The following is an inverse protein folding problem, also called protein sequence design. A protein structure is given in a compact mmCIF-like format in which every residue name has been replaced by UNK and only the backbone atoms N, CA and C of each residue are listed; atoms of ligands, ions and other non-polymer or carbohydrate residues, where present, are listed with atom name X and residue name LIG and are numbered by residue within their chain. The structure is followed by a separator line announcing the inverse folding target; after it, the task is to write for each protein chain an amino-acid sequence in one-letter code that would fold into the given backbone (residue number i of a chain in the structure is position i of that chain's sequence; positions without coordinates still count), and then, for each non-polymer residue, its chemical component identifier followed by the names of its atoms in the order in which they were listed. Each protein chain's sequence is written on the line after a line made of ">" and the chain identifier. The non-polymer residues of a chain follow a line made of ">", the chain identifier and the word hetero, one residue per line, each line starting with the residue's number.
data_IF_617698512018
#
_entry.id   IF_617698512018
#
_cell.length_a   1.000
_cell.length_b   1.000
_cell.length_c   1.000
_cell.angle_alpha   90.00
_cell.angle_beta   90.00
_cell.angle_gamma   90.00
#
_symmetry.space_group_name_H-M   'P 1'
#
loop_
_entity.id
_entity.type
_entity.pdbx_description
1 polymer ?
#
# COMPACT_ATOMS: atom_id res chain seq x y z
N UNK A 1 9.55 -13.75 1.96
CA UNK A 1 9.16 -13.82 1.03
C UNK A 1 9.56 -13.03 -0.37
N UNK A 2 9.11 -13.44 -1.14
CA UNK A 2 9.81 -13.34 -2.62
C UNK A 2 9.24 -11.89 -2.80
N UNK A 3 10.30 -11.69 -4.12
CA UNK A 3 9.82 -9.91 -4.47
C UNK A 3 8.59 -10.43 -5.85
N UNK A 4 7.71 -9.12 -5.36
CA UNK A 4 6.93 -9.50 -7.05
C UNK A 4 7.39 -8.11 -7.56
N UNK A 5 7.09 -8.21 -8.68
CA UNK A 5 7.60 -7.10 -9.43
C UNK A 5 6.26 -6.27 -9.72
N UNK A 6 6.25 -4.90 -10.13
CA UNK A 6 4.66 -4.04 -10.06
C UNK A 6 5.23 -3.01 -11.38
N UNK A 7 4.34 -2.42 -11.97
CA UNK A 7 4.32 -1.02 -12.80
C UNK A 7 3.31 -0.36 -12.14
N UNK A 8 3.09 0.99 -12.43
CA UNK A 8 2.02 1.81 -12.21
C UNK A 8 1.95 2.73 -13.68
N UNK A 9 1.21 3.11 -14.15
CA UNK A 9 0.95 4.16 -15.42
C UNK A 9 0.98 5.65 -14.71
N UNK A 10 1.96 6.54 -15.43
CA UNK A 10 1.25 8.37 -15.29
C UNK A 10 -0.13 8.31 -15.19
N UNK A 11 -1.21 8.15 -15.95
CA UNK A 11 -2.45 8.38 -15.74
C UNK A 11 -2.98 7.75 -14.19
N UNK A 12 -2.31 6.64 -14.05
CA UNK A 12 -3.10 6.02 -12.47
C UNK A 12 -2.39 7.16 -11.12
N UNK A 13 -1.31 7.53 -11.93
CA UNK A 13 -0.31 8.34 -10.77
C UNK A 13 -0.97 10.05 -10.25
N UNK A 14 -1.10 10.47 -11.59
CA UNK A 14 -2.08 11.44 -11.95
C UNK A 14 -3.56 11.57 -11.24
N UNK A 15 -4.10 10.31 -11.20
CA UNK A 15 -5.54 9.90 -10.44
C UNK A 15 -5.40 10.21 -9.15
N UNK A 16 -4.45 9.66 -8.54
CA UNK A 16 -4.07 8.90 -7.31
C UNK A 16 -3.67 10.63 -6.75
N UNK A 17 -2.56 11.40 -7.50
CA UNK A 17 -2.57 12.68 -7.21
C UNK A 17 -3.60 13.76 -7.16
N UNK A 18 -4.35 13.64 -7.97
CA UNK A 18 -5.55 14.08 -7.90
C UNK A 18 -6.71 14.16 -6.84
N UNK A 19 -6.59 12.65 -6.32
CA UNK A 19 -7.64 12.45 -5.27
C UNK A 19 -6.60 12.85 -4.13
N UNK A 20 -5.73 13.25 -3.89
CA UNK A 20 -4.68 13.45 -2.90
C UNK A 20 -4.83 14.91 -2.53
N UNK A 21 -5.16 15.87 -3.70
CA UNK A 21 -4.66 17.30 -3.65
C UNK A 21 -6.46 17.93 -3.27
N UNK A 22 -7.33 16.58 -3.80
CA UNK A 22 -8.95 17.04 -3.39
C UNK A 22 -8.90 16.45 -1.50
N UNK A 23 -8.32 15.54 -1.15
CA UNK A 23 -8.78 15.06 0.03
C UNK A 23 -9.64 13.74 0.09
N UNK A 24 -9.91 13.07 -0.58
CA UNK A 24 -10.41 11.87 -1.36
C UNK A 24 -10.12 10.62 -0.85
N UNK A 25 -10.19 9.53 0.03
CA UNK A 25 -9.82 8.39 0.38
C UNK A 25 -9.40 7.49 -1.04
N UNK A 26 -8.12 7.00 -0.72
CA UNK A 26 -7.57 5.79 -2.01
C UNK A 26 -7.89 4.83 -0.95
N UNK A 27 -8.55 3.64 -1.80
CA UNK A 27 -8.82 2.39 -1.53
C UNK A 27 -8.39 1.33 -2.12
N UNK A 28 -7.18 1.24 -2.38
CA UNK A 28 -7.05 -0.14 -3.09
C UNK A 28 -7.32 -1.43 -3.22
N UNK A 29 -7.83 -1.77 -4.28
CA UNK A 29 -8.48 -3.35 -4.22
C UNK A 29 -7.58 -4.50 -4.66
N UNK A 30 -6.98 -5.35 -3.30
CA UNK A 30 -6.44 -6.32 -2.89
C UNK A 30 -5.45 -5.87 -2.27
N UNK A 31 -4.75 -7.01 -1.38
CA UNK A 31 -3.38 -6.39 -0.66
C UNK A 31 -2.52 -6.31 -1.85
N UNK A 32 -2.12 -6.75 -2.85
CA UNK A 32 -1.09 -6.60 -3.65
C UNK A 32 -1.39 -5.08 -4.01
N UNK A 33 -1.89 -4.84 -4.23
CA UNK A 33 -2.54 -3.12 -4.61
C UNK A 33 -1.81 -2.65 -3.71
N UNK A 34 -2.27 -2.89 -2.57
CA UNK A 34 -1.58 -2.07 -1.00
C UNK A 34 -0.40 -2.24 -1.04
N UNK A 35 0.37 -3.32 -1.04
CA UNK A 35 1.74 -3.19 -0.59
C UNK A 35 2.75 -2.35 -2.46
N UNK A 36 1.71 -2.32 -3.69
CA UNK A 36 2.62 -1.93 -4.65
C UNK A 36 2.23 -0.14 -3.97
N UNK A 37 0.93 0.31 -3.77
CA UNK A 37 1.15 1.45 -3.37
C UNK A 37 2.39 2.39 -2.25
N UNK A 38 2.01 1.35 -1.67
CA UNK A 38 3.00 1.75 0.03
C UNK A 38 4.34 1.66 -0.17
N UNK A 39 4.69 0.85 -1.25
CA UNK A 39 6.18 0.41 -1.65
C UNK A 39 6.97 1.40 -2.46
N UNK A 40 5.70 2.21 -3.56
CA UNK A 40 6.07 3.29 -4.71
C UNK A 40 6.04 4.74 -3.97
N UNK A 41 5.19 4.52 -2.30
CA UNK A 41 5.52 5.76 -1.45
C UNK A 41 6.94 5.80 -1.10
N UNK A 42 7.42 4.90 -0.29
CA UNK A 42 8.73 4.83 0.09
C UNK A 42 9.71 5.04 -0.67
N UNK A 43 9.55 4.08 -1.66
CA UNK A 43 10.81 4.34 -3.20
C UNK A 43 11.06 5.85 -3.48
N UNK A 44 9.80 6.26 -3.75
CA UNK A 44 10.27 7.79 -3.76
C UNK A 44 10.55 8.66 -2.34
N UNK A 45 10.25 8.20 -1.28
CA UNK A 45 10.86 8.91 -0.32
C UNK A 45 12.31 8.92 -0.51
N UNK A 46 12.89 7.37 -0.64
CA UNK A 46 14.08 7.37 -0.81
C UNK A 46 14.72 7.71 -1.92
N UNK A 47 14.43 8.33 -2.90
CA UNK A 47 14.85 8.77 -3.73
C UNK A 47 14.42 10.56 -3.98
N UNK A 48 13.38 11.12 -3.24
CA UNK A 48 13.28 12.42 -2.65
C UNK A 48 14.79 13.20 -2.53
N UNK A 49 15.78 13.25 -2.07
CA UNK A 49 16.92 13.96 -2.39
C UNK A 49 17.54 14.00 -3.69
N UNK A 50 17.47 13.47 -4.21
CA UNK A 50 17.98 13.57 -6.50
C UNK A 50 17.42 12.52 -6.85
N UNK A 51 15.99 12.83 -7.34
CA UNK A 51 15.20 11.84 -8.01
C UNK A 51 15.41 11.35 -9.62
N UNK A 52 16.40 10.18 -10.13
CA UNK A 52 16.89 10.45 -11.11
C UNK A 52 15.49 10.15 -12.34
N UNK A 53 15.84 10.84 -13.32
CA UNK A 53 14.57 10.16 -14.10
C UNK A 53 14.63 8.95 -15.49
N UNK A 54 13.96 7.74 -14.25
CA UNK A 54 14.56 6.15 -14.42
C UNK A 54 12.90 5.64 -14.24
N UNK A 55 12.43 5.33 -15.29
CA UNK A 55 11.58 4.60 -15.23
C UNK A 55 11.60 2.97 -14.44
N UNK A 56 12.46 2.58 -13.56
CA UNK A 56 13.17 1.85 -12.18
C UNK A 56 12.95 2.56 -11.24
N UNK A 57 11.76 2.47 -10.42
CA UNK A 57 12.09 2.78 -8.55
C UNK A 57 13.47 2.04 -8.15
N UNK A 58 13.55 0.70 -8.46
CA UNK A 58 14.51 -0.46 -7.89
C UNK A 58 13.35 -0.82 -6.73
N UNK A 59 13.79 -1.51 -6.00
CA UNK A 59 13.10 -2.50 -4.74
C UNK A 59 13.59 -2.07 -3.64
N UNK A 60 11.96 -2.48 -3.07
CA UNK A 60 11.54 -2.12 -1.74
C UNK A 60 11.69 -3.58 -0.70
N UNK A 61 12.93 -3.25 0.29
CA UNK A 61 13.01 -4.89 1.33
C UNK A 61 11.62 -5.12 2.49
N UNK A 62 11.40 -6.12 2.85
CA UNK A 62 10.57 -6.46 3.64
C UNK A 62 10.08 -5.37 4.57
N UNK A 63 11.51 -4.61 5.32
CA UNK A 63 11.09 -3.96 6.40
C UNK A 63 11.73 -2.40 5.92
N UNK A 64 11.77 -2.20 5.17
CA UNK A 64 12.62 -0.93 4.19
C UNK A 64 11.58 0.54 4.60
N UNK A 65 10.51 0.19 4.43
CA UNK A 65 9.87 1.07 5.12
C UNK A 65 9.76 1.23 6.62
N UNK A 66 9.94 0.84 7.40
CA UNK A 66 10.00 1.09 9.06
C UNK A 66 11.59 1.44 9.21
N UNK A 67 11.90 0.95 8.91
CA UNK A 67 13.77 2.30 8.59
C UNK A 67 13.45 3.77 7.88
N UNK A 68 13.18 3.75 7.21
CA UNK A 68 12.66 5.29 6.31
C UNK A 68 11.71 6.25 7.06
N UNK A 69 10.50 5.36 7.86
CA UNK A 69 10.21 6.10 8.73
C UNK A 69 10.26 6.78 9.69
N UNK A 70 11.46 6.13 10.20
CA UNK A 70 12.06 6.34 11.23
C UNK A 70 13.36 7.53 10.98
N UNK A 71 13.45 7.64 10.63
CA UNK A 71 14.87 8.41 9.69
C UNK A 71 15.12 9.86 9.48
N UNK A 72 13.78 10.29 8.90
CA UNK A 72 13.55 11.61 8.23
C UNK A 72 11.95 12.00 8.61
N UNK A 73 11.46 13.33 8.58
CA UNK A 73 9.86 13.16 8.12
C UNK A 73 9.96 12.50 6.58
N UNK A 74 9.20 12.03 6.67
CA UNK A 74 8.67 11.37 5.09
C UNK A 74 8.03 12.65 4.10
N UNK A 75 7.83 12.40 2.75
CA UNK A 75 7.13 13.49 1.90
C UNK A 75 5.62 13.46 2.13
N UNK A 76 4.63 15.04 1.97
CA UNK A 76 3.17 14.14 2.69
C UNK A 76 2.96 13.62 0.87
N UNK A 77 1.75 12.78 0.76
CA UNK A 77 1.12 12.29 0.20
C UNK A 77 0.99 12.95 -1.10
N UNK A 78 0.75 13.98 -1.20
CA UNK A 78 0.52 14.72 -2.73
C UNK A 78 1.94 14.89 -2.99
N UNK A 79 2.91 15.58 -2.41
CA UNK A 79 4.34 15.93 -3.18
C UNK A 79 5.29 14.37 -3.38
N UNK A 80 4.76 13.30 -2.49
CA UNK A 80 5.23 11.88 -3.18
C UNK A 80 4.73 11.41 -4.74
N UNK A 81 3.24 11.66 -4.17
CA UNK A 81 2.15 11.28 -5.88
C UNK A 81 2.73 12.29 -6.86
N UNK A 82 3.26 13.33 -6.65
CA UNK A 82 2.85 14.63 -7.71
C UNK A 82 4.63 13.98 -8.27
N UNK A 83 5.79 14.04 -7.19
CA UNK A 83 6.77 13.11 -7.64
C UNK A 83 6.58 12.08 -8.37
N UNK A 84 6.19 11.50 -7.91
CA UNK A 84 6.38 9.81 -9.27
C UNK A 84 5.65 10.12 -10.55
N UNK A 85 4.45 10.88 -10.47
CA UNK A 85 3.40 11.56 -11.43
C UNK A 85 4.77 11.87 -12.41
N UNK A 86 5.51 12.87 -12.76
CA UNK A 86 6.60 13.24 -12.99
C UNK A 86 7.49 12.51 -13.51
N UNK A 87 7.83 11.72 -12.73
CA UNK A 87 8.90 10.63 -13.22
C UNK A 87 8.50 9.84 -13.85
N UNK A 88 6.84 9.34 -13.86
CA UNK A 88 6.31 8.39 -15.07
C UNK A 88 6.40 8.88 -16.36
N UNK A 89 6.08 10.61 -16.08
CA UNK A 89 5.78 11.56 -17.34
C UNK A 89 7.18 11.04 -18.06
N UNK A 90 8.54 11.54 -17.18
CA UNK A 90 9.55 11.30 -17.94
C UNK A 90 9.72 10.04 -18.56
N UNK A 91 9.90 9.09 -17.83
CA UNK A 91 9.96 7.42 -18.09
C UNK A 91 9.21 6.93 -19.82
N UNK A 92 8.42 7.79 -19.88
CA UNK A 92 7.62 7.65 -21.40
C UNK A 92 6.74 7.02 -20.86
N UNK A 93 5.81 7.63 -19.43
CA UNK A 93 4.06 7.00 -18.87
C UNK A 93 4.11 5.79 -18.18
N UNK A 94 5.47 5.06 -17.87
CA UNK A 94 5.26 4.16 -16.86
C UNK A 94 6.21 3.87 -16.05
N UNK A 95 6.14 3.88 -14.43
CA UNK A 95 7.34 3.14 -13.77
C UNK A 95 6.85 1.56 -13.33
N UNK A 96 8.21 1.00 -12.99
CA UNK A 96 8.47 0.21 -13.03
C UNK A 96 8.99 -0.50 -11.60
N UNK A 97 9.13 -1.46 -10.40
CA UNK A 97 9.90 -1.61 -9.35
C UNK A 97 9.32 -2.97 -8.84
N UNK A 98 9.93 -3.43 -7.61
CA UNK A 98 9.91 -4.30 -7.45
C UNK A 98 9.53 -4.75 -5.28
N UNK A 99 8.50 -5.29 -5.19
CA UNK A 99 8.26 -4.94 -3.36
C UNK A 99 8.40 -6.63 -3.17
N UNK A 100 9.00 -6.40 -1.66
CA UNK A 100 8.94 -7.33 -0.62
C UNK A 100 8.14 -6.39 0.41
N UNK A 101 7.85 -6.03 0.25
CA UNK A 101 7.15 -5.24 1.61
C UNK A 101 6.15 -6.19 2.65
N UNK A 102 6.62 -5.91 3.83
CA UNK A 102 5.56 -6.99 4.88
C UNK A 102 5.27 -5.72 5.73
N UNK A 103 4.20 -5.08 4.97
CA UNK A 103 2.97 -4.60 6.21
C UNK A 103 2.35 -5.41 7.42
N UNK A 104 2.92 -4.85 9.02
CA UNK A 104 2.14 -5.60 10.20
C UNK A 104 2.04 -4.65 11.19
N UNK A 105 1.59 -5.09 12.09
CA UNK A 105 0.89 -3.97 13.07
C UNK A 105 2.10 -2.88 13.67
N UNK A 106 1.54 -1.70 13.75
CA UNK A 106 2.37 -0.63 14.16
C UNK A 106 3.22 0.22 12.89
N UNK A 107 2.30 -0.32 11.36
CA UNK A 107 3.25 0.12 10.13
C UNK A 107 2.05 1.58 9.73
N UNK A 108 2.75 2.80 9.66
CA UNK A 108 2.24 3.59 8.79
C UNK A 108 2.04 3.99 7.48
N UNK A 109 0.61 3.44 7.31
CA UNK A 109 0.50 4.08 5.69
C UNK A 109 0.25 5.36 5.61
N UNK A 110 0.71 5.79 4.33
CA UNK A 110 0.85 6.89 3.32
C UNK A 110 0.49 6.46 2.40
N UNK A 111 -0.21 6.17 1.67
CA UNK A 111 -1.12 6.57 0.39
C UNK A 111 -2.36 5.42 0.62
N UNK A 112 -2.63 4.35 1.35
CA UNK A 112 -4.29 3.38 1.68
C UNK A 112 -4.99 4.31 2.64
N UNK A 113 -6.00 4.58 2.62
CA UNK A 113 -6.91 5.15 3.46
C UNK A 113 -7.75 3.68 4.17
N UNK A 114 -7.87 2.48 3.54
CA UNK A 114 -8.62 1.27 3.42
C UNK A 114 -8.16 0.24 2.60
N UNK A 115 -8.72 -0.77 2.42
CA UNK A 115 -8.98 -1.57 1.16
C UNK A 115 -9.90 -2.99 1.09
N UNK A 116 -9.80 -3.04 -0.28
CA UNK A 116 -11.02 -4.12 -0.66
C UNK A 116 -10.26 -5.27 -0.47
N UNK A 117 -10.48 -6.56 0.33
CA UNK A 117 -9.99 -7.87 -0.10
C UNK A 117 -10.91 -9.03 -0.33
N UNK A 118 -10.67 -10.26 0.05
CA UNK A 118 -11.48 -11.25 0.63
C UNK A 118 -11.03 -12.12 2.60
N UNK A 119 -11.63 -12.71 2.49
CA UNK A 119 -11.04 -13.08 4.04
C UNK A 119 -10.02 -14.12 3.89
N UNK A 120 -8.56 -14.05 4.98
CA UNK A 120 -7.89 -14.88 4.24
C UNK A 120 -7.75 -16.11 5.62
N UNK A 121 -6.54 -16.91 5.08
CA UNK A 121 -6.44 -17.78 6.05
C UNK A 121 -5.90 -17.45 7.46
N UNK A 122 -6.04 -17.86 8.93
CA UNK A 122 -5.21 -17.38 10.28
C UNK A 122 -3.73 -17.56 10.19
N UNK A 123 -3.17 -17.07 10.83
CA UNK A 123 -1.38 -17.47 10.90
C UNK A 123 -0.95 -16.70 9.47
N UNK A 124 -1.70 -16.30 8.42
CA UNK A 124 -0.90 -15.81 7.30
C UNK A 124 -0.50 -14.39 7.32
N UNK A 125 0.74 -14.35 6.12
CA UNK A 125 1.16 -12.93 6.56
C UNK A 125 0.29 -11.77 6.05
N UNK A 126 -0.60 -12.10 5.33
CA UNK A 126 -1.79 -10.75 5.16
C UNK A 126 -2.96 -10.83 5.88
N UNK A 127 -2.79 -11.80 7.16
CA UNK A 127 -3.65 -11.56 8.16
C UNK A 127 -2.43 -10.28 9.38
N UNK A 128 -0.99 -10.15 9.07
CA UNK A 128 -0.62 -8.84 9.53
C UNK A 128 -0.84 -7.80 8.53
N UNK A 129 -1.37 -7.98 7.92
CA UNK A 129 -1.37 -6.75 6.76
C UNK A 129 -2.79 -5.97 7.12
N UNK A 130 -3.63 -6.96 7.49
CA UNK A 130 -5.15 -6.81 7.48
C UNK A 130 -5.18 -6.20 9.02
N UNK A 131 -4.48 -6.92 10.21
CA UNK A 131 -4.36 -6.31 11.65
C UNK A 131 -3.60 -4.59 11.58
N UNK A 132 -2.66 -4.41 10.85
CA UNK A 132 -2.24 -3.33 10.72
C UNK A 132 -2.96 -2.52 10.23
N UNK A 133 -4.12 -2.62 9.20
CA UNK A 133 -5.04 -1.59 8.31
C UNK A 133 -6.04 -1.34 9.80
N UNK A 134 -6.03 -2.34 10.47
CA UNK A 134 -7.48 -2.28 11.27
C UNK A 134 -6.63 -1.85 12.71
N UNK A 135 -5.55 -1.11 13.01
CA UNK A 135 -5.04 -0.73 14.25
C UNK A 135 -5.02 -1.78 15.28
N UNK A 136 -4.83 -2.88 14.61
CA UNK A 136 -5.02 -4.14 16.59
C UNK A 136 -5.20 -5.64 15.47
N UNK A 137 -4.40 -6.62 16.58
CA UNK A 137 -4.98 -7.43 16.30
C UNK A 137 -6.60 -7.92 16.52
N UNK A 138 -6.91 -6.88 18.08
CA UNK A 138 -8.15 -7.30 18.50
C UNK A 138 -9.35 -6.80 17.45
N UNK A 139 -9.14 -5.78 16.51
CA UNK A 139 -9.92 -5.58 16.05
C UNK A 139 -9.93 -6.04 15.06
N UNK A 140 -9.04 -6.79 14.42
CA UNK A 140 -9.11 -7.84 13.46
C UNK A 140 -9.86 -8.87 13.49
N UNK A 141 -9.71 -9.68 14.47
CA UNK A 141 -10.25 -10.95 15.46
C UNK A 141 -11.65 -10.74 15.47
N UNK A 142 -12.00 -9.27 16.13
CA UNK A 142 -13.50 -8.85 15.76
C UNK A 142 -14.28 -9.10 14.62
N UNK A 143 -13.62 -8.57 13.69
CA UNK A 143 -14.21 -8.77 12.20
C UNK A 143 -14.27 -10.45 11.76
N UNK A 144 -12.60 -10.83 12.02
CA UNK A 144 -13.12 -12.46 11.60
C UNK A 144 -14.12 -13.13 12.22
N UNK A 145 -14.04 -12.82 14.14
CA UNK A 145 -15.49 -13.93 14.32
C UNK A 145 -16.57 -13.58 14.00
N UNK A 146 -16.99 -12.34 13.84
CA UNK A 146 -18.30 -11.51 13.25
C UNK A 146 -18.77 -13.00 11.54
N UNK A 147 -17.59 -12.25 10.86
CA UNK A 147 -17.68 -13.57 9.89
C UNK A 147 -17.45 -14.80 9.81
N UNK A 148 -17.31 -15.48 10.82
CA UNK A 148 -17.60 -16.77 10.97
C UNK A 148 -18.70 -16.93 11.78
N UNK A 149 -19.36 -16.20 12.80
CA UNK A 149 -20.63 -16.33 13.18
C UNK A 149 -21.78 -16.46 12.42
N UNK A 150 -21.48 -15.39 11.07
CA UNK A 150 -22.72 -15.08 9.85
C UNK A 150 -21.93 -15.95 8.96
N UNK A 151 -21.24 -17.61 8.99
CA UNK A 151 -20.84 -18.54 7.98
C UNK A 151 -20.65 -17.54 6.64
N UNK A 152 -20.22 -16.44 6.71
CA UNK A 152 -19.19 -15.58 5.59
C UNK A 152 -17.87 -16.90 4.92
N UNK A 153 -17.77 -17.14 3.58
CA UNK A 153 -17.26 -17.92 3.11
C UNK A 153 -16.14 -17.44 2.95
N UNK A 154 -14.71 -17.88 2.98
CA UNK A 154 -13.67 -17.07 3.19
C UNK A 154 -12.40 -17.61 1.63
N UNK A 155 -11.18 -17.13 1.36
CA UNK A 155 -10.32 -17.29 1.14
C UNK A 155 -10.75 -16.93 -0.58
N UNK A 156 -9.92 -17.29 -1.56
CA UNK A 156 -9.85 -17.21 -3.04
C UNK A 156 -11.57 -16.41 -3.66
N UNK A 157 -12.45 -17.80 -3.10
CA UNK A 157 -13.21 -17.31 -3.85
C UNK A 157 -14.52 -17.15 -2.74
N UNK A 158 -14.13 -17.08 -1.64
CA UNK A 158 -15.46 -16.39 -0.82
C UNK A 158 -15.86 -15.21 -0.81
N UNK A 159 -16.03 -14.56 0.22
CA UNK A 159 -16.95 -13.49 0.29
C UNK A 159 -15.72 -11.80 0.56
N UNK A 160 -15.94 -11.00 0.21
CA UNK A 160 -15.01 -9.76 0.32
C UNK A 160 -15.29 -8.96 1.22
N UNK A 161 -14.44 -8.61 2.21
CA UNK A 161 -14.86 -7.28 2.76
C UNK A 161 -14.15 -5.83 2.48
N UNK A 162 -14.61 -4.66 3.04
CA UNK A 162 -14.44 -3.15 2.39
C UNK A 162 -13.72 -3.02 3.98
N UNK A 163 -12.51 -2.68 4.59
CA UNK A 163 -11.72 -2.11 5.53
C UNK A 163 -11.27 -0.80 5.63
N UNK A 164 -11.82 0.09 6.36
CA UNK A 164 -11.45 1.32 6.23
C UNK A 164 -10.98 1.63 7.58
N UNK A 165 -9.60 2.60 7.38
CA UNK A 165 -8.97 3.10 8.60
C UNK A 165 -9.76 3.92 9.07
N UNK A 166 -9.57 4.07 10.85
CA UNK A 166 -10.10 5.06 11.42
C UNK A 166 -9.02 6.34 11.52
N UNK A 167 -9.67 7.32 11.21
CA UNK A 167 -9.54 8.73 10.60
C UNK A 167 -9.12 9.46 12.54
#
# INVERSE_FOLDING_TARGET
>A
MHAEPFSISADALGALALSAAEGRPIVPVGTTSVRVLESAYWLAARAAPDPKPSGDLGRLGQWDAYNLSAAAPPPSRLEALTTLHGLAEAAGGRLYGATSLCIAPGYRFALCDGMVTNFHAPDSTLMLLVSALLGGADNAREVYEHAVRREYRFLSYGDSSLLLRAR
#
